data_IF_241024047416
#
_entry.id   IF_241024047416
#
_cell.length_a   1.000
_cell.length_b   1.000
_cell.length_c   1.000
_cell.angle_alpha   90.00
_cell.angle_beta   90.00
_cell.angle_gamma   90.00
#
_symmetry.space_group_name_H-M   'P 1'
#
loop_
_entity.id
_entity.type
_entity.pdbx_description
1 polymer ?
#
# COMPACT_ATOMS: atom_id res chain seq x y z
N UNK A 1 13.78 25.44 6.23
CA UNK A 1 12.29 23.70 6.58
C UNK A 1 11.21 23.91 6.75
N UNK A 2 11.12 24.06 7.75
CA UNK A 2 9.41 24.09 7.91
C UNK A 2 8.29 24.44 6.88
N UNK A 3 8.49 25.60 6.20
CA UNK A 3 7.38 25.89 4.98
C UNK A 3 7.45 24.38 3.69
N UNK A 4 8.79 24.22 3.77
CA UNK A 4 9.26 23.49 2.60
C UNK A 4 7.91 22.22 2.98
N UNK A 5 8.30 21.55 4.30
CA UNK A 5 7.69 20.51 4.82
C UNK A 5 6.04 20.46 4.75
N UNK A 6 5.42 21.87 5.35
CA UNK A 6 4.51 21.89 5.08
C UNK A 6 3.32 21.79 4.38
N UNK A 7 4.43 22.07 3.23
CA UNK A 7 4.04 22.62 1.37
C UNK A 7 3.89 20.93 1.15
N UNK A 8 5.17 20.03 1.07
CA UNK A 8 5.28 18.46 1.28
C UNK A 8 3.74 17.94 1.13
N UNK A 9 3.61 17.73 2.66
CA UNK A 9 2.87 17.40 3.47
C UNK A 9 1.08 17.67 3.05
N UNK A 10 1.20 19.10 2.59
CA UNK A 10 -0.14 19.62 1.61
C UNK A 10 -0.78 18.82 0.71
N UNK A 11 0.51 19.16 -0.27
CA UNK A 11 0.29 18.26 -1.20
C UNK A 11 0.25 16.86 -1.33
N UNK A 12 0.81 16.49 -0.34
CA UNK A 12 0.64 15.08 -0.37
C UNK A 12 -0.57 14.37 -0.14
N UNK A 13 -1.28 15.34 0.92
CA UNK A 13 -2.64 15.26 1.83
C UNK A 13 -3.30 13.58 1.43
N UNK A 14 -3.63 14.05 -0.19
CA UNK A 14 -4.94 12.84 -0.33
C UNK A 14 -4.32 11.62 -0.55
N UNK A 15 -3.03 12.01 -1.71
CA UNK A 15 -2.08 10.55 -1.95
C UNK A 15 -1.74 9.74 -0.63
N UNK A 16 -1.52 10.36 0.18
CA UNK A 16 -1.15 9.73 1.60
C UNK A 16 -2.44 9.07 2.38
N UNK A 17 -3.81 9.69 2.14
CA UNK A 17 -4.69 9.24 2.85
C UNK A 17 -5.00 8.11 2.28
N UNK A 18 -5.22 8.10 0.63
CA UNK A 18 -5.91 7.14 -0.20
C UNK A 18 -4.85 5.92 -0.03
N UNK A 19 -3.01 5.97 0.21
CA UNK A 19 -2.17 4.82 0.80
C UNK A 19 -3.13 4.36 1.92
N UNK A 20 -3.54 5.19 3.18
CA UNK A 20 -3.87 4.89 4.39
C UNK A 20 -4.86 3.76 4.49
N UNK A 21 -6.12 4.58 3.58
CA UNK A 21 -6.93 3.89 3.19
C UNK A 21 -7.05 2.59 2.30
N UNK A 22 -6.61 2.66 1.65
CA UNK A 22 -6.17 1.61 0.59
C UNK A 22 -5.47 -0.05 1.34
N UNK A 23 -4.82 0.64 2.45
CA UNK A 23 -3.56 0.11 3.12
C UNK A 23 -4.67 -0.76 4.11
N UNK A 24 -5.41 -0.06 4.84
CA UNK A 24 -6.36 -0.62 5.71
C UNK A 24 -7.28 -1.45 5.87
N UNK A 25 -7.83 -1.73 4.28
CA UNK A 25 -8.68 -2.16 4.13
C UNK A 25 -8.36 -3.60 3.65
N UNK A 26 -6.99 -3.23 2.49
CA UNK A 26 -6.79 -4.56 2.21
C UNK A 26 -5.95 -5.50 2.87
N UNK A 27 -4.76 -4.84 4.16
CA UNK A 27 -4.59 -5.54 5.34
C UNK A 27 -5.18 -5.90 6.59
N UNK A 28 -6.17 -5.44 6.90
CA UNK A 28 -7.61 -5.28 7.45
C UNK A 28 -8.28 -6.97 7.12
N UNK A 29 -8.62 -7.21 5.53
CA UNK A 29 -9.55 -7.98 4.92
C UNK A 29 -8.62 -9.39 4.84
N UNK A 30 -7.29 -9.15 5.02
CA UNK A 30 -6.31 -10.45 4.85
C UNK A 30 -6.31 -11.12 5.86
N UNK A 31 -5.63 -10.31 7.07
CA UNK A 31 -5.40 -10.56 8.32
C UNK A 31 -6.71 -11.34 8.78
N UNK A 32 -8.59 -11.03 8.57
CA UNK A 32 -9.24 -11.43 9.01
C UNK A 32 -9.94 -13.14 7.95
N UNK A 33 -9.08 -12.91 6.74
CA UNK A 33 -10.00 -13.82 6.03
C UNK A 33 -9.00 -15.15 6.59
N UNK A 34 -9.57 -16.02 7.02
CA UNK A 34 -8.82 -17.87 7.15
C UNK A 34 -8.29 -18.07 6.20
N UNK A 35 -7.06 -18.34 6.02
CA UNK A 35 -6.37 -18.68 5.50
C UNK A 35 -5.84 -20.25 5.72
N UNK A 36 -4.35 -20.72 5.27
CA UNK A 36 -3.98 -21.84 5.82
C UNK A 36 -2.37 -21.81 6.65
N UNK A 37 -2.53 -22.53 7.55
CA UNK A 37 -0.98 -22.93 8.51
C UNK A 37 -0.21 -24.26 7.53
N UNK A 38 0.43 -24.70 8.59
CA UNK A 38 2.03 -25.52 7.90
C UNK A 38 1.32 -26.78 7.42
N UNK A 39 0.46 -27.14 8.34
CA UNK A 39 -0.66 -28.50 8.58
C UNK A 39 -1.55 -28.12 7.33
N UNK A 40 -1.64 -27.13 6.80
CA UNK A 40 -3.18 -26.87 5.91
C UNK A 40 -4.31 -26.86 6.54
N UNK A 41 -4.51 -26.74 7.62
CA UNK A 41 -5.60 -26.09 8.17
C UNK A 41 -5.52 -24.76 8.50
N UNK A 42 -7.52 -24.49 8.64
CA UNK A 42 -7.50 -23.28 8.93
C UNK A 42 -6.97 -22.47 9.81
N UNK A 43 -6.25 -21.51 9.31
CA UNK A 43 -5.80 -20.24 10.19
C UNK A 43 -5.68 -18.97 9.82
N UNK A 44 -5.78 -17.74 10.79
CA UNK A 44 -5.52 -16.69 10.67
C UNK A 44 -3.85 -16.05 10.46
N UNK A 45 -3.26 -14.79 9.23
CA UNK A 45 -2.36 -14.16 9.13
C UNK A 45 -2.34 -13.20 10.30
N UNK A 46 -1.21 -13.02 10.70
CA UNK A 46 -1.00 -11.96 11.53
C UNK A 46 -1.37 -10.64 11.08
N UNK A 47 -1.72 -9.57 11.76
CA UNK A 47 -1.43 -7.84 10.94
C UNK A 47 -0.35 -7.68 10.49
N UNK A 48 1.15 -8.22 11.17
CA UNK A 48 2.02 -7.55 10.49
C UNK A 48 2.54 -8.23 9.40
N UNK A 49 1.93 -9.74 9.25
CA UNK A 49 2.33 -10.30 8.13
C UNK A 49 1.61 -9.85 6.73
N UNK A 50 0.07 -9.84 6.73
CA UNK A 50 -0.78 -9.05 6.06
C UNK A 50 -0.15 -7.90 5.43
N UNK A 51 0.90 -7.04 6.31
CA UNK A 51 1.04 -5.70 6.07
C UNK A 51 2.36 -6.17 5.27
N UNK A 52 3.02 -6.75 5.26
CA UNK A 52 4.53 -6.95 4.62
C UNK A 52 3.82 -8.02 3.07
N UNK A 53 2.88 -8.63 3.46
CA UNK A 53 2.13 -9.53 1.89
C UNK A 53 2.06 -7.93 1.18
N UNK A 54 1.02 -7.24 1.75
CA UNK A 54 0.57 -6.21 0.77
C UNK A 54 1.50 -5.19 0.12
N UNK A 55 2.77 -4.77 1.32
CA UNK A 55 3.98 -4.21 1.06
C UNK A 55 4.74 -4.28 0.07
N UNK A 56 4.71 -6.03 -0.65
CA UNK A 56 5.88 -6.35 -1.80
C UNK A 56 4.68 -6.60 -2.80
N UNK A 57 3.42 -6.61 -2.61
CA UNK A 57 2.68 -6.75 -3.65
C UNK A 57 2.01 -5.12 -4.29
N UNK A 58 2.04 -4.47 -3.44
CA UNK A 58 1.78 -2.58 -3.72
C UNK A 58 3.21 -2.61 -4.67
N UNK A 59 4.52 -2.57 -4.13
CA UNK A 59 5.60 -2.34 -4.71
C UNK A 59 6.16 -2.77 -5.83
N UNK A 60 5.02 -3.99 -5.96
CA UNK A 60 5.50 -4.69 -7.43
C UNK A 60 6.73 -5.98 -7.17
N UNK A 61 7.19 -6.05 -5.96
CA UNK A 61 8.44 -7.25 -5.59
C UNK A 61 7.92 -8.32 -5.66
N UNK A 62 6.62 -9.08 -5.36
CA UNK A 62 5.62 -10.27 -5.37
C UNK A 62 6.27 -11.29 -5.33
N UNK A 63 6.81 -11.32 -3.88
CA UNK A 63 7.16 -12.53 -3.13
C UNK A 63 6.81 -14.38 -3.58
N UNK A 64 5.17 -13.57 -3.66
CA UNK A 64 4.12 -14.85 -4.00
C UNK A 64 3.82 -15.35 -2.23
N UNK A 65 3.39 -16.10 -2.36
CA UNK A 65 2.10 -16.93 -1.47
C UNK A 65 2.91 -17.16 -0.34
N UNK A 66 3.52 -16.34 0.45
CA UNK A 66 4.66 -16.63 2.05
C UNK A 66 3.90 -16.89 3.20
N UNK A 67 4.44 -17.36 4.55
CA UNK A 67 4.92 -18.63 4.35
C UNK A 67 4.20 -19.90 3.57
N UNK A 68 2.98 -19.44 3.58
CA UNK A 68 2.38 -20.90 3.00
C UNK A 68 1.39 -20.33 2.16
N UNK A 69 0.61 -21.07 1.09
CA UNK A 69 -0.28 -21.25 0.16
C UNK A 69 -1.49 -20.37 0.94
N UNK A 70 -1.61 -19.73 -0.38
CA UNK A 70 -3.15 -19.04 0.40
C UNK A 70 -4.24 -19.73 0.17
N UNK A 71 -5.07 -19.55 0.72
CA UNK A 71 -6.53 -20.32 0.52
C UNK A 71 -7.45 -18.86 -0.70
N UNK A 72 -8.23 -19.90 -1.24
CA UNK A 72 -9.31 -19.32 -2.83
C UNK A 72 -9.61 -17.82 -1.98
N UNK A 73 -9.73 -18.17 -0.78
CA UNK A 73 -10.61 -16.61 -0.23
C UNK A 73 -9.46 -15.87 -0.10
N UNK A 74 -7.91 -15.85 -0.06
CA UNK A 74 -7.43 -14.94 0.02
C UNK A 74 -6.82 -14.68 -0.88
N UNK A 75 -6.65 -15.67 -1.89
CA UNK A 75 -6.56 -15.46 -3.10
C UNK A 75 -7.33 -14.38 -4.34
N UNK A 76 -8.66 -14.53 -3.82
CA UNK A 76 -9.53 -13.81 -4.11
C UNK A 76 -9.39 -12.30 -3.64
N UNK A 77 -9.07 -12.23 -2.28
CA UNK A 77 -8.98 -11.10 -1.75
C UNK A 77 -7.83 -9.70 -2.25
N UNK A 78 -6.78 -11.01 -2.21
CA UNK A 78 -5.51 -10.60 -2.66
C UNK A 78 -5.39 -9.84 -4.45
N UNK A 79 -6.08 -11.07 -5.14
CA UNK A 79 -6.49 -9.74 -6.58
C UNK A 79 -7.03 -8.94 -6.62
N UNK A 80 -8.20 -8.34 -5.36
CA UNK A 80 -8.86 -7.30 -5.28
C UNK A 80 -7.67 -6.23 -5.14
N UNK A 81 -7.01 -6.33 -3.70
CA UNK A 81 -6.44 -5.66 -3.89
C UNK A 81 -4.85 -5.71 -4.23
N UNK A 82 -4.50 -6.52 -5.06
CA UNK A 82 -3.58 -5.86 -6.15
C UNK A 82 -3.80 -4.23 -7.11
N UNK A 83 -5.02 -4.41 -7.36
CA UNK A 83 -5.31 -3.12 -8.03
C UNK A 83 -5.72 -2.18 -7.19
N UNK A 84 -6.17 -2.58 -6.01
CA UNK A 84 -6.14 -0.97 -5.20
C UNK A 84 -5.12 -0.67 -4.87
N UNK A 85 -4.34 -1.17 -4.24
CA UNK A 85 -3.13 -0.87 -3.85
C UNK A 85 -1.55 -0.75 -5.14
N UNK A 86 -1.79 -1.03 -6.20
CA UNK A 86 -1.14 -0.42 -7.19
C UNK A 86 -1.40 0.74 -8.00
N UNK A 87 -2.89 0.92 -8.03
CA UNK A 87 -3.54 2.06 -8.38
C UNK A 87 -3.43 3.60 -7.40
N UNK A 88 -3.41 2.78 -6.12
CA UNK A 88 -3.02 3.84 -4.64
C UNK A 88 -1.92 4.42 -5.12
N UNK A 89 -0.45 3.22 -5.35
CA UNK A 89 0.51 3.61 -5.41
C UNK A 89 1.17 4.50 -6.62
N UNK A 90 0.06 4.23 -8.14
CA UNK A 90 0.46 4.88 -8.84
C UNK A 90 0.12 6.52 -8.69
N UNK A 91 -1.19 6.90 -8.53
CA UNK A 91 -1.29 7.97 -8.04
C UNK A 91 -0.93 8.29 -6.93
N UNK A 92 -0.09 8.09 -6.00
CA UNK A 92 0.90 8.26 -5.32
C UNK A 92 2.31 9.06 -5.95
N UNK A 93 2.76 8.14 -6.71
CA UNK A 93 3.85 8.47 -7.47
C UNK A 93 3.80 9.23 -8.53
N UNK A 94 2.37 9.74 -8.91
CA UNK A 94 2.11 10.74 -9.88
C UNK A 94 2.00 11.76 -9.80
N UNK A 95 1.12 11.80 -8.24
CA UNK A 95 1.04 13.33 -7.34
C UNK A 95 2.60 13.70 -6.79
N UNK A 96 3.77 12.88 -6.57
CA UNK A 96 4.64 13.46 -6.03
C UNK A 96 5.47 13.66 -7.47
N UNK A 97 5.91 13.07 -8.81
CA UNK A 97 6.12 13.44 -9.74
C UNK A 97 5.94 15.03 -10.39
N UNK A 98 4.30 15.09 -10.13
CA UNK A 98 3.81 16.43 -10.27
C UNK A 98 4.21 17.42 -9.68
N UNK A 99 4.11 17.19 -8.15
CA UNK A 99 4.63 17.80 -7.48
C UNK A 99 5.90 18.62 -7.59
N UNK A 100 6.86 17.78 -7.95
CA UNK A 100 8.11 17.82 -7.92
C UNK A 100 8.62 18.93 -9.72
N UNK A 101 6.96 18.73 -10.57
CA UNK A 101 7.75 19.13 -11.59
C UNK A 101 7.08 20.60 -11.43
N UNK A 102 6.05 21.52 -10.61
CA UNK A 102 5.86 22.44 -10.05
C UNK A 102 6.73 23.38 -9.97
N UNK A 103 6.29 24.61 -10.82
CA UNK A 103 7.25 25.40 -10.69
C UNK A 103 7.34 26.57 -9.27
N UNK A 104 5.89 26.49 -8.77
CA UNK A 104 5.81 26.96 -7.45
C UNK A 104 7.07 26.11 -6.51
N UNK A 105 6.63 24.89 -6.54
CA UNK A 105 7.43 24.07 -5.42
C UNK A 105 9.07 24.19 -5.71
N UNK A 106 9.30 24.37 -6.93
CA UNK A 106 10.78 24.09 -7.61
C UNK A 106 11.19 25.07 -6.83
N UNK A 107 10.62 26.53 -6.72
CA UNK A 107 11.19 28.09 -6.50
C UNK A 107 11.16 27.93 -5.25
N UNK A 108 9.86 27.15 -4.14
CA UNK A 108 10.14 27.33 -2.89
C UNK A 108 11.48 26.75 -2.16
N UNK A 109 12.06 25.23 -2.59
CA UNK A 109 13.31 24.97 -2.81
C UNK A 109 14.43 25.10 -3.01
N UNK A 110 14.37 26.44 -3.81
CA UNK A 110 15.76 27.11 -3.80
C UNK A 110 16.08 28.17 -3.29
N UNK A 111 14.87 28.32 -2.68
CA UNK A 111 15.36 29.14 -1.46
C UNK A 111 15.52 28.75 -0.32
#
# INVERSE_FOLDING_TARGET
>A
MGDVLFLVLRRLRAPLITLITVYAISVGGLALIPGLDADGNPGHMSIFHAFYVMSYTATTIGFGEIPYAFSDAQRMWVTFSIYLTVIGWAYAIGTMLAMLQDRSFRQALAV
#
